data_IF_914231945243
#
_entry.id   IF_914231945243
#
_cell.length_a   1.000
_cell.length_b   1.000
_cell.length_c   1.000
_cell.angle_alpha   90.00
_cell.angle_beta   90.00
_cell.angle_gamma   90.00
#
_symmetry.space_group_name_H-M   'P 1'
#
loop_
_entity.id
_entity.type
_entity.pdbx_description
1 polymer ?
#
# COMPACT_ATOMS: atom_id res chain seq x y z
N UNK A 1 -20.42 12.56 8.38
CA UNK A 1 -18.93 11.88 8.12
C UNK A 1 -18.57 10.99 8.41
N UNK A 2 -18.22 11.14 10.03
CA UNK A 2 -17.85 10.00 10.68
C UNK A 2 -18.94 8.55 11.07
N UNK A 3 -20.38 8.54 10.92
CA UNK A 3 -20.58 7.73 10.60
C UNK A 3 -21.07 7.07 9.37
N UNK A 4 -20.82 8.27 8.32
CA UNK A 4 -20.47 7.62 7.25
C UNK A 4 -19.40 6.83 7.00
N UNK A 5 -18.18 7.02 7.23
CA UNK A 5 -17.05 6.03 7.70
C UNK A 5 -17.18 4.83 8.02
N UNK A 6 -18.01 4.49 9.07
CA UNK A 6 -18.27 3.83 10.02
C UNK A 6 -19.04 2.71 9.02
N UNK A 7 -19.79 3.37 8.38
CA UNK A 7 -20.89 2.44 7.70
C UNK A 7 -19.56 1.68 6.42
N UNK A 8 -18.95 2.29 5.99
CA UNK A 8 -18.10 1.91 4.97
C UNK A 8 -17.23 0.47 5.44
N UNK A 9 -16.62 1.28 6.84
CA UNK A 9 -15.51 0.24 7.68
C UNK A 9 -16.25 -1.20 7.98
N UNK A 10 -17.62 -1.25 7.93
CA UNK A 10 -18.56 -2.21 8.44
C UNK A 10 -18.71 -3.73 7.12
N UNK A 11 -18.02 -2.86 6.04
CA UNK A 11 -17.98 -3.50 4.72
C UNK A 11 -16.48 -4.62 4.36
N UNK A 12 -15.55 -4.02 5.26
CA UNK A 12 -14.30 -4.60 5.06
C UNK A 12 -14.62 -5.95 5.66
N UNK A 13 -15.51 -6.51 6.40
CA UNK A 13 -15.71 -7.86 7.14
C UNK A 13 -16.68 -8.47 6.05
N UNK A 14 -17.26 -7.81 5.31
CA UNK A 14 -18.16 -8.78 4.00
C UNK A 14 -17.52 -9.92 3.99
N UNK A 15 -17.93 -10.89 3.53
CA UNK A 15 -17.80 -11.84 3.02
C UNK A 15 -17.57 -12.50 1.63
N UNK A 16 -17.75 -10.99 1.06
CA UNK A 16 -17.89 -10.66 -0.36
C UNK A 16 -16.57 -10.06 -1.29
N UNK A 17 -16.01 -10.90 -1.54
CA UNK A 17 -14.44 -9.83 -1.91
C UNK A 17 -14.79 -8.19 -2.57
N UNK A 18 -15.23 -8.38 -3.37
CA UNK A 18 -16.06 -7.07 -4.52
C UNK A 18 -16.32 -5.51 -3.13
N UNK A 19 -16.89 -6.65 -2.35
CA UNK A 19 -17.20 -5.26 -0.83
C UNK A 19 -16.24 -5.06 -0.02
N UNK A 20 -15.36 -5.92 0.54
CA UNK A 20 -13.92 -5.56 0.94
C UNK A 20 -13.04 -4.47 0.28
N UNK A 21 -12.90 -4.97 -1.41
CA UNK A 21 -12.11 -4.00 -2.24
C UNK A 21 -13.24 -2.38 -1.98
N UNK A 22 -14.43 -2.59 -2.61
CA UNK A 22 -14.57 -0.74 -2.35
C UNK A 22 -14.49 -0.37 -0.99
N UNK A 23 -14.66 -0.97 -0.48
CA UNK A 23 -14.45 -0.55 1.13
C UNK A 23 -13.11 0.20 1.65
N UNK A 24 -11.89 -1.16 1.18
CA UNK A 24 -10.43 -0.60 1.68
C UNK A 24 -10.24 0.53 0.65
N UNK A 25 -10.31 1.06 -0.74
CA UNK A 25 -10.84 1.89 -1.50
C UNK A 25 -11.22 2.82 -0.94
N UNK A 26 -12.33 3.20 -0.34
CA UNK A 26 -13.26 4.36 -0.01
C UNK A 26 -12.36 4.45 1.64
N UNK A 27 -12.11 4.23 2.27
CA UNK A 27 -11.34 4.41 3.49
C UNK A 27 -9.91 4.90 2.92
N UNK A 28 -9.30 4.74 2.11
CA UNK A 28 -8.13 5.35 1.47
C UNK A 28 -7.99 6.57 1.24
N UNK A 29 -9.08 6.55 -0.55
CA UNK A 29 -9.70 8.12 -0.65
C UNK A 29 -9.84 8.61 0.93
N UNK A 30 -10.51 8.21 1.64
CA UNK A 30 -11.34 9.84 2.48
C UNK A 30 -9.85 9.88 3.23
N UNK A 31 -9.31 8.72 3.74
CA UNK A 31 -7.61 8.70 4.74
C UNK A 31 -7.08 9.85 4.21
N UNK A 32 -6.73 10.12 2.84
CA UNK A 32 -6.20 11.18 1.81
C UNK A 32 -6.20 12.14 2.64
N UNK A 33 -7.34 13.05 2.61
CA UNK A 33 -7.80 14.25 2.99
C UNK A 33 -8.17 14.57 4.65
N UNK A 34 -8.11 13.48 4.74
CA UNK A 34 -8.62 13.25 6.43
C UNK A 34 -8.61 11.75 6.88
N UNK A 35 -7.26 11.92 7.59
CA UNK A 35 -6.53 10.94 8.35
C UNK A 35 -7.30 10.34 10.05
N UNK A 36 -7.61 11.69 10.40
CA UNK A 36 -8.56 11.50 11.39
C UNK A 36 -9.58 10.78 11.80
N UNK A 37 -10.69 11.00 10.57
CA UNK A 37 -11.74 10.12 9.92
C UNK A 37 -11.62 8.73 10.04
N UNK A 38 -10.41 7.84 9.40
CA UNK A 38 -10.23 7.03 9.31
C UNK A 38 -9.11 5.99 10.09
N UNK A 39 -8.39 7.23 11.17
CA UNK A 39 -7.56 6.41 12.02
C UNK A 39 -7.94 5.28 12.99
N UNK A 40 -9.59 5.19 13.46
CA UNK A 40 -9.64 4.23 14.19
C UNK A 40 -9.38 3.04 13.66
N UNK A 41 -9.81 2.85 12.01
CA UNK A 41 -10.04 1.45 11.00
C UNK A 41 -8.28 1.01 10.83
N UNK A 42 -6.89 1.98 10.63
CA UNK A 42 -6.04 1.81 9.55
C UNK A 42 -5.46 0.77 9.92
N UNK A 43 -5.36 0.70 11.40
CA UNK A 43 -4.31 -0.57 11.54
C UNK A 43 -4.96 -1.72 11.22
N UNK A 44 -6.33 -2.05 11.41
CA UNK A 44 -7.18 -3.08 11.11
C UNK A 44 -6.74 -3.00 9.70
N UNK A 45 -6.64 -2.32 8.57
CA UNK A 45 -6.44 -2.47 7.23
C UNK A 45 -5.27 -3.44 7.16
N UNK A 46 -3.97 -3.18 7.53
CA UNK A 46 -3.02 -4.06 7.18
C UNK A 46 -3.80 -5.85 7.27
N UNK A 47 -4.38 -6.06 7.47
CA UNK A 47 -5.23 -7.48 7.45
C UNK A 47 -5.27 -8.29 6.14
N UNK A 48 -5.82 -6.87 5.52
CA UNK A 48 -5.52 -7.08 3.93
C UNK A 48 -4.63 -6.93 2.88
N UNK A 49 -3.76 -6.93 3.37
CA UNK A 49 -2.38 -7.52 2.85
C UNK A 49 -2.19 -9.03 2.50
N UNK A 50 -2.89 -9.69 3.58
CA UNK A 50 -3.03 -11.44 3.45
C UNK A 50 -4.34 -11.65 3.08
N UNK A 51 -5.20 -11.18 2.93
CA UNK A 51 -6.48 -11.57 1.90
C UNK A 51 -6.38 -12.42 0.69
N UNK A 52 -7.59 -13.46 0.90
CA UNK A 52 -7.20 -14.87 -0.20
C UNK A 52 -7.56 -14.16 -1.19
N UNK A 53 -7.91 -13.27 -1.97
CA UNK A 53 -8.69 -11.82 -3.11
C UNK A 53 -7.26 -11.37 -3.46
N UNK A 54 -6.66 -11.53 -4.68
CA UNK A 54 -5.96 -10.51 -5.09
C UNK A 54 -6.19 -9.09 -4.99
N UNK A 55 -7.25 -8.68 -5.79
CA UNK A 55 -8.48 -7.20 -5.80
C UNK A 55 -8.09 -6.43 -4.24
N UNK A 56 -8.60 -7.41 -2.90
CA UNK A 56 -8.52 -6.65 -2.16
C UNK A 56 -6.80 -6.45 -1.62
N UNK A 57 -6.34 -6.84 -1.71
CA UNK A 57 -4.38 -6.75 -1.24
C UNK A 57 -4.25 -5.81 -2.24
N UNK A 58 -4.62 -5.79 -3.44
CA UNK A 58 -4.16 -4.50 -3.97
C UNK A 58 -4.74 -3.15 -3.71
N UNK A 59 -6.27 -3.35 -3.36
CA UNK A 59 -6.77 -2.40 -2.59
C UNK A 59 -6.01 -1.46 -1.17
N UNK A 60 -5.78 -2.65 -1.22
CA UNK A 60 -4.90 -2.33 0.40
C UNK A 60 -3.83 -1.38 -0.17
N UNK A 61 -2.85 -1.32 -1.01
CA UNK A 61 -1.55 -1.07 -1.35
C UNK A 61 -2.33 0.47 -1.93
N UNK A 62 -3.06 0.45 -2.72
CA UNK A 62 -3.72 1.94 -3.26
C UNK A 62 -4.27 2.78 -1.82
N UNK A 63 -5.16 1.93 -1.02
CA UNK A 63 -4.92 2.60 0.10
C UNK A 63 -4.15 2.97 0.90
N UNK A 64 -3.38 2.68 1.23
CA UNK A 64 -2.39 2.89 1.80
C UNK A 64 -0.99 4.23 1.38
N UNK A 65 -1.07 4.38 -0.32
CA UNK A 65 -0.37 5.34 -1.26
C UNK A 65 -0.85 6.54 -0.87
N UNK A 66 -2.45 5.96 -0.67
CA UNK A 66 -3.50 7.36 -1.00
C UNK A 66 -3.35 8.24 0.73
N UNK A 67 -3.28 7.39 1.48
CA UNK A 67 -2.68 7.95 2.87
C UNK A 67 -1.56 7.94 3.06
N UNK A 68 -0.49 7.76 2.91
CA UNK A 68 0.72 7.89 2.80
C UNK A 68 1.07 9.58 2.09
N UNK A 69 0.20 9.76 1.15
CA UNK A 69 0.48 10.94 0.38
C UNK A 69 0.68 11.91 1.04
N UNK A 70 -0.20 11.99 2.32
CA UNK A 70 -0.46 12.95 3.25
C UNK A 70 0.58 13.32 4.69
N UNK A 71 0.17 11.43 5.35
CA UNK A 71 0.44 11.12 6.22
C UNK A 71 1.29 10.00 6.29
N UNK A 72 2.73 10.46 5.80
CA UNK A 72 3.63 9.43 5.58
C UNK A 72 4.35 8.83 6.69
N UNK A 73 4.43 9.33 7.98
CA UNK A 73 4.96 9.50 9.32
C UNK A 73 4.72 8.40 9.77
N UNK A 74 3.52 7.47 9.04
CA UNK A 74 3.01 6.68 10.54
C UNK A 74 3.32 5.04 10.26
N UNK A 75 3.93 5.21 8.68
CA UNK A 75 4.05 3.59 8.27
C UNK A 75 5.44 3.20 8.38
N UNK A 76 6.63 3.91 9.06
CA UNK A 76 7.74 3.60 9.29
C UNK A 76 7.91 1.62 10.14
N UNK A 77 6.93 1.67 10.92
CA UNK A 77 6.87 0.46 11.49
C UNK A 77 6.11 -1.01 10.61
N UNK A 78 5.48 -0.32 10.01
CA UNK A 78 4.96 -1.26 9.02
C UNK A 78 5.31 -1.53 7.23
N UNK A 79 6.61 -1.01 7.24
CA UNK A 79 7.61 -1.89 6.21
C UNK A 79 7.27 -2.74 5.78
N UNK A 80 7.58 -3.56 6.93
CA UNK A 80 8.06 -5.03 6.22
C UNK A 80 6.50 -5.74 5.73
N UNK A 81 6.03 -5.40 6.11
CA UNK A 81 4.13 -5.60 5.27
C UNK A 81 4.43 -5.60 3.79
N UNK A 82 4.82 -4.34 3.28
CA UNK A 82 4.80 -3.98 1.98
C UNK A 82 5.97 -4.82 1.44
N UNK A 83 7.10 -5.01 1.85
CA UNK A 83 8.39 -6.03 1.12
C UNK A 83 7.41 -7.30 1.19
N UNK A 84 6.73 -7.58 2.00
CA UNK A 84 6.47 -9.43 1.70
C UNK A 84 5.25 -9.07 0.29
N UNK A 85 4.57 -8.12 -0.48
CA UNK A 85 3.55 -7.61 -0.80
C UNK A 85 4.53 -7.32 -2.52
N UNK A 86 5.81 -7.21 -2.49
CA UNK A 86 7.15 -7.16 -3.77
C UNK A 86 6.99 -8.84 -4.34
N UNK A 87 6.82 -9.90 -3.72
CA UNK A 87 6.90 -11.34 -3.89
C UNK A 87 5.59 -11.92 -3.96
N UNK A 88 4.25 -11.01 -3.60
CA UNK A 88 3.06 -11.66 -4.21
C UNK A 88 2.98 -12.69 -5.10
N UNK A 89 2.13 -13.91 -5.21
CA UNK A 89 1.91 -14.86 -6.49
C UNK A 89 1.27 -13.76 -7.30
N UNK A 90 0.26 -12.69 -7.01
CA UNK A 90 -0.35 -12.16 -7.99
C UNK A 90 0.67 -10.82 -8.80
N UNK A 91 1.08 -11.22 -10.53
CA UNK A 91 1.52 -10.17 -11.19
C UNK A 91 0.69 -8.32 -10.95
N UNK A 92 -0.08 -8.25 -10.68
CA UNK A 92 -0.76 -7.57 -10.35
C UNK A 92 -0.37 -6.59 -9.15
N UNK A 93 -0.40 -7.04 -8.02
CA UNK A 93 -0.26 -6.69 -6.42
C UNK A 93 1.21 -6.46 -6.77
N UNK A 94 1.98 -7.39 -7.45
CA UNK A 94 3.68 -7.14 -7.38
C UNK A 94 4.21 -6.20 -8.14
N UNK A 95 3.29 -5.42 -9.15
CA UNK A 95 2.99 -4.28 -10.00
C UNK A 95 3.21 -2.92 -9.37
N UNK A 96 2.01 -3.02 -8.67
CA UNK A 96 1.42 -1.89 -7.42
C UNK A 96 2.84 -1.88 -6.36
N UNK A 97 2.92 -2.68 -5.82
CA UNK A 97 3.75 -2.84 -4.40
C UNK A 97 4.82 -1.88 -4.65
N UNK A 98 5.56 -1.89 -5.60
CA UNK A 98 6.95 -0.73 -5.38
C UNK A 98 5.96 0.64 -5.64
N UNK A 99 5.15 0.96 -5.38
CA UNK A 99 4.58 2.10 -5.86
C UNK A 99 4.29 2.88 -4.17
N UNK A 100 4.24 1.96 -3.03
CA UNK A 100 3.91 2.65 -1.90
C UNK A 100 5.37 3.03 -1.55
N UNK A 101 6.92 2.13 -1.90
CA UNK A 101 7.97 2.73 -1.65
C UNK A 101 8.33 3.59 -2.56
N UNK A 102 7.79 4.11 -3.47
CA UNK A 102 8.34 5.34 -4.67
C UNK A 102 7.40 6.39 -3.66
N UNK A 103 6.53 6.54 -3.28
CA UNK A 103 5.46 7.47 -2.42
C UNK A 103 6.44 7.56 -1.07
N UNK A 104 6.69 7.14 -0.45
CA UNK A 104 7.24 6.61 1.01
C UNK A 104 8.88 7.09 0.78
N UNK A 105 9.22 6.78 -0.21
CA UNK A 105 10.94 7.05 -0.80
C UNK A 105 11.00 8.51 -0.99
N UNK A 106 9.95 9.29 -1.82
CA UNK A 106 9.79 10.90 -2.20
C UNK A 106 9.52 11.40 -0.74
N UNK A 107 8.76 11.00 0.41
CA UNK A 107 8.57 11.38 1.30
C UNK A 107 9.28 11.58 2.82
N UNK A 108 9.80 10.15 3.25
CA UNK A 108 10.16 9.88 4.12
C UNK A 108 11.32 8.99 3.84
N UNK A 109 12.69 9.22 2.89
CA UNK A 109 13.40 8.27 2.21
C UNK A 109 13.83 7.17 3.38
N UNK A 110 14.07 7.47 4.86
CA UNK A 110 14.65 6.61 5.56
C UNK A 110 13.87 5.59 5.89
N UNK A 111 13.03 5.41 5.99
CA UNK A 111 11.71 4.07 5.71
C UNK A 111 11.68 2.88 4.44
N UNK A 112 12.58 3.58 3.51
CA UNK A 112 13.00 3.04 2.32
C UNK A 112 14.12 2.61 1.66
N UNK A 113 14.82 3.60 3.00
CA UNK A 113 16.49 2.85 2.47
C UNK A 113 16.95 1.75 2.50
N UNK A 114 16.52 1.14 3.79
CA UNK A 114 16.67 -0.59 3.98
C UNK A 114 16.00 -1.55 3.10
N UNK A 115 15.30 -1.25 2.26
CA UNK A 115 14.92 -1.98 1.08
C UNK A 115 15.38 -1.95 -0.02
N UNK A 116 16.08 -0.61 -0.44
CA UNK A 116 16.90 0.07 -1.90
C UNK A 116 17.57 -1.62 -2.29
N UNK A 117 18.36 -2.05 -1.93
CA UNK A 117 18.95 -3.61 -2.14
C UNK A 117 17.79 -4.52 -2.37
N UNK A 118 16.74 -5.03 -1.86
CA UNK A 118 15.89 -5.76 -2.12
C UNK A 118 15.12 -4.89 -3.48
N UNK A 119 14.78 -4.29 -3.48
CA UNK A 119 14.39 -3.29 -4.86
C UNK A 119 15.10 -3.85 -6.20
N UNK A 120 16.53 -2.79 -6.15
CA UNK A 120 17.13 -3.49 -7.09
C UNK A 120 17.21 -4.64 -7.71
N UNK A 121 17.38 -5.50 -6.81
CA UNK A 121 17.28 -7.12 -6.98
C UNK A 121 15.74 -7.81 -7.88
N UNK A 122 15.48 -7.17 -7.26
CA UNK A 122 13.50 -7.18 -8.67
C UNK A 122 13.32 -6.87 -9.17
N UNK A 123 13.95 -5.35 -9.45
CA UNK A 123 14.09 -5.16 -10.76
C UNK A 123 15.23 -5.67 -11.77
N UNK A 124 15.91 -6.31 -11.72
CA UNK A 124 16.89 -7.28 -12.40
C UNK A 124 16.37 -8.76 -12.50
N UNK A 125 15.87 -9.12 -11.55
CA UNK A 125 15.12 -10.50 -11.48
C UNK A 125 13.60 -11.21 -11.47
N UNK A 126 12.91 -9.61 -11.57
CA UNK A 126 11.47 -9.98 -11.30
C UNK A 126 10.92 -10.29 -13.29
N UNK A 127 10.15 -11.29 -13.57
CA UNK A 127 9.98 -11.71 -15.10
C UNK A 127 8.68 -10.84 -15.14
N UNK A 128 8.06 -10.06 -14.76
CA UNK A 128 7.08 -8.97 -15.12
C UNK A 128 7.83 -7.64 -15.46
N UNK A 129 8.01 -7.24 -16.43
CA UNK A 129 8.54 -5.80 -17.17
C UNK A 129 8.02 -4.73 -15.77
N UNK A 130 6.42 -3.88 -15.86
CA UNK A 130 6.32 -3.50 -15.00
C UNK A 130 6.89 -3.36 -13.45
N UNK A 131 6.90 -4.54 -12.79
CA UNK A 131 7.37 -4.76 -11.90
C UNK A 131 9.00 -4.02 -11.62
N UNK A 132 9.54 -4.54 -12.85
CA UNK A 132 10.91 -4.01 -12.52
C UNK A 132 11.29 -2.85 -13.12
N UNK A 133 9.75 -1.49 -13.62
CA UNK A 133 9.94 -0.51 -13.93
C UNK A 133 9.85 0.28 -13.12
N UNK A 134 8.60 -0.37 -11.92
CA UNK A 134 8.42 0.13 -10.63
C UNK A 134 9.04 0.33 -9.88
N UNK A 135 10.04 -0.97 -9.78
CA UNK A 135 11.18 -0.97 -8.99
C UNK A 135 12.23 -0.24 -9.19
N UNK A 136 12.79 0.34 -10.07
CA UNK A 136 13.38 1.17 -11.03
C UNK A 136 13.34 2.74 -9.98
N UNK A 137 11.32 3.12 -10.61
CA UNK A 137 11.21 4.22 -10.16
C UNK A 137 11.27 4.39 -8.36
N UNK A 138 10.79 3.69 -7.35
CA UNK A 138 10.97 3.42 -6.31
C UNK A 138 12.20 4.10 -5.95
N UNK A 139 13.63 3.09 -6.16
CA UNK A 139 14.56 3.60 -5.82
C UNK A 139 15.04 5.13 -6.32
N UNK A 140 14.72 5.79 -7.18
CA UNK A 140 14.84 6.78 -7.81
C UNK A 140 14.42 7.93 -7.13
N UNK A 141 13.28 8.00 -6.57
CA UNK A 141 12.09 8.42 -5.68
C UNK A 141 13.41 8.37 -4.48
N UNK A 142 13.49 7.35 -4.05
CA UNK A 142 13.82 7.65 -2.80
C UNK A 142 15.49 8.44 -2.51
N UNK A 143 15.81 7.85 -3.75
CA UNK A 143 17.44 8.58 -4.27
C UNK A 143 17.55 10.22 -4.34
N UNK A 144 16.46 10.84 -4.67
CA UNK A 144 15.99 11.96 -5.14
C UNK A 144 16.08 12.76 -3.79
N UNK A 145 15.71 11.84 -2.62
CA UNK A 145 15.33 12.85 -1.34
C UNK A 145 16.21 13.63 -0.43
#
# INVERSE_FOLDING_TARGET
>A
MRGEVSAIASFCDSPVPLLRERAVNALGRIGRGDFDAVEPYWTGLFRFASDEDAKVRLSFIWASENIATNTPGIFGAHMPVFAELLHDPDDKVRMEAPEIFRVLGKRRPEFVRPYVDLLREISETDDNRVVRIHCLGAIKATAAS
#
